data_IF_824625939774
#
_entry.id   IF_824625939774
#
_cell.length_a   1.000
_cell.length_b   1.000
_cell.length_c   1.000
_cell.angle_alpha   90.00
_cell.angle_beta   90.00
_cell.angle_gamma   90.00
#
_symmetry.space_group_name_H-M   'P 1'
#
loop_
_entity.id
_entity.type
_entity.pdbx_description
1 polymer ?
#
# COMPACT_ATOMS: atom_id res chain seq x y z
N UNK A 1 -4.67 -3.14 -20.78
CA UNK A 1 -3.90 -1.95 -21.65
C UNK A 1 -2.48 -1.89 -20.63
N UNK A 2 -1.59 -0.86 -21.42
CA UNK A 2 -0.24 -0.69 -21.06
C UNK A 2 -0.31 0.77 -20.31
N UNK A 3 -0.96 1.80 -20.25
CA UNK A 3 -0.84 3.01 -20.24
C UNK A 3 -2.33 3.31 -20.01
N UNK A 4 -2.46 4.30 -18.82
CA UNK A 4 -3.67 5.11 -18.79
C UNK A 4 -3.30 6.45 -18.51
N UNK A 5 -3.30 7.42 -19.13
CA UNK A 5 -3.38 9.34 -18.62
C UNK A 5 -4.52 9.73 -18.66
N UNK A 6 -4.79 10.29 -17.14
CA UNK A 6 -5.83 11.37 -17.13
C UNK A 6 -5.30 12.67 -17.32
N UNK A 7 -6.67 13.39 -17.37
CA UNK A 7 -6.74 14.87 -17.70
C UNK A 7 -6.05 15.48 -17.05
N UNK A 8 -6.41 15.21 -15.49
CA UNK A 8 -5.58 16.14 -14.42
C UNK A 8 -3.64 15.32 -14.44
N UNK A 9 -3.48 15.18 -15.71
CA UNK A 9 -1.56 14.85 -15.85
C UNK A 9 -1.38 12.93 -15.27
N UNK A 10 -1.98 12.69 -14.04
CA UNK A 10 -1.56 11.42 -13.43
C UNK A 10 -1.39 10.36 -14.44
N UNK A 11 -0.75 9.72 -14.61
CA UNK A 11 -0.67 8.15 -14.77
C UNK A 11 -0.95 7.11 -14.49
N UNK A 12 -1.04 5.78 -15.04
CA UNK A 12 -1.16 4.76 -14.58
C UNK A 12 -0.64 4.02 -15.82
N UNK A 13 0.62 2.65 -15.26
CA UNK A 13 1.34 1.99 -15.95
C UNK A 13 1.43 0.62 -15.71
N UNK A 14 1.00 -0.01 -16.45
CA UNK A 14 0.95 -1.62 -16.57
C UNK A 14 2.24 -2.67 -16.79
N UNK A 15 2.72 -3.55 -16.48
CA UNK A 15 3.69 -4.41 -16.71
C UNK A 15 3.00 -6.06 -16.74
N UNK A 16 3.08 -6.61 -18.26
CA UNK A 16 2.34 -7.76 -18.27
C UNK A 16 3.51 -8.54 -18.67
N UNK A 17 3.63 -10.17 -18.41
CA UNK A 17 4.16 -10.97 -19.16
C UNK A 17 3.66 -11.74 -20.47
N UNK A 18 4.21 -11.88 -21.82
CA UNK A 18 3.85 -12.30 -22.82
C UNK A 18 2.03 -13.10 -22.86
N UNK A 19 2.61 -13.86 -21.98
CA UNK A 19 0.93 -14.71 -21.69
C UNK A 19 -0.18 -13.37 -21.08
N UNK A 20 -0.06 -12.67 -20.84
CA UNK A 20 -1.27 -11.78 -20.15
C UNK A 20 -1.22 -11.84 -18.62
N UNK A 21 -0.54 -12.47 -17.89
CA UNK A 21 -0.14 -11.98 -16.44
C UNK A 21 0.31 -10.71 -15.81
N UNK A 22 -0.67 -9.89 -15.25
CA UNK A 22 -0.12 -8.81 -14.43
C UNK A 22 1.29 -8.99 -13.61
N UNK A 23 2.50 -8.05 -14.05
CA UNK A 23 3.84 -7.75 -13.10
C UNK A 23 3.47 -6.95 -12.43
N UNK A 24 3.00 -6.02 -12.82
CA UNK A 24 3.70 -4.44 -11.67
C UNK A 24 2.37 -3.48 -12.72
N UNK A 25 1.69 -3.08 -11.53
CA UNK A 25 1.05 -1.31 -12.08
C UNK A 25 1.91 -0.66 -11.27
N UNK A 26 2.27 0.77 -11.86
CA UNK A 26 3.04 2.50 -11.98
C UNK A 26 2.04 3.16 -11.95
N UNK A 27 1.60 4.04 -10.26
CA UNK A 27 1.26 5.12 -10.28
C UNK A 27 1.72 6.25 -10.36
N UNK A 28 1.96 7.02 -10.97
CA UNK A 28 2.06 8.55 -11.06
C UNK A 28 1.65 9.66 -11.03
N UNK A 29 1.75 10.34 -9.85
CA UNK A 29 0.65 11.45 -9.36
C UNK A 29 1.86 12.64 -9.88
N UNK A 30 1.08 13.23 -10.81
CA UNK A 30 1.67 14.73 -10.98
C UNK A 30 1.65 15.80 -10.31
N UNK A 31 2.43 16.96 -10.99
CA UNK A 31 2.35 17.99 -10.03
C UNK A 31 0.77 18.81 -10.18
N UNK A 32 0.89 19.44 -9.34
CA UNK A 32 -0.95 20.45 -9.56
C UNK A 32 -0.25 21.38 -10.79
N UNK A 33 -1.99 21.16 -11.49
CA UNK A 33 -1.75 21.89 -13.03
C UNK A 33 -1.18 21.37 -14.18
N UNK A 34 -1.63 20.49 -13.90
CA UNK A 34 -0.89 19.56 -15.84
C UNK A 34 -2.44 19.60 -16.16
N UNK A 35 -2.62 19.84 -17.55
CA UNK A 35 -3.88 19.12 -17.71
C UNK A 35 -3.37 18.45 -19.55
N UNK A 36 -4.06 17.53 -19.44
CA UNK A 36 -3.60 16.78 -20.85
C UNK A 36 -5.34 16.21 -21.06
N UNK A 37 -5.10 17.10 -23.04
CA UNK A 37 -6.02 17.25 -23.07
C UNK A 37 -6.52 15.80 -23.68
N UNK A 38 -8.28 15.46 -23.64
CA UNK A 38 -8.54 14.12 -23.85
C UNK A 38 -7.68 13.64 -25.39
N UNK A 39 -7.38 12.20 -25.55
CA UNK A 39 -7.10 12.01 -26.76
C UNK A 39 -5.86 11.99 -26.98
N UNK A 40 -5.37 13.07 -26.15
CA UNK A 40 -4.00 13.40 -26.13
C UNK A 40 -2.80 12.79 -25.11
N UNK A 41 -1.43 12.27 -25.57
CA UNK A 41 -0.46 12.29 -24.92
C UNK A 41 0.56 12.79 -24.45
N UNK A 42 0.77 12.98 -22.78
CA UNK A 42 1.74 14.06 -22.69
C UNK A 42 2.75 13.11 -22.19
N UNK A 43 3.76 13.04 -22.46
CA UNK A 43 5.35 12.40 -21.69
C UNK A 43 6.14 12.87 -20.81
N UNK A 44 5.53 12.57 -19.47
CA UNK A 44 6.28 13.24 -18.34
C UNK A 44 7.24 12.64 -18.39
N UNK A 45 7.75 14.43 -17.98
CA UNK A 45 9.40 14.42 -17.40
C UNK A 45 9.36 14.54 -16.14
N UNK A 46 11.13 14.12 -15.75
CA UNK A 46 11.12 13.67 -13.90
C UNK A 46 10.79 14.62 -13.36
N UNK A 47 10.68 15.99 -13.87
CA UNK A 47 10.31 17.08 -12.99
C UNK A 47 9.10 17.46 -12.59
N UNK A 48 7.87 16.72 -13.58
CA UNK A 48 6.60 16.85 -13.22
C UNK A 48 5.92 15.93 -12.88
N UNK A 49 6.76 14.61 -12.39
CA UNK A 49 6.15 13.68 -11.37
C UNK A 49 6.40 14.26 -10.00
N UNK A 50 5.47 14.61 -8.69
CA UNK A 50 5.34 14.38 -7.62
C UNK A 50 5.77 13.56 -6.38
N UNK A 51 4.69 12.18 -7.00
CA UNK A 51 4.96 11.13 -6.22
C UNK A 51 5.13 9.91 -7.11
N UNK A 52 5.80 8.37 -6.98
CA UNK A 52 5.39 7.29 -7.69
C UNK A 52 5.39 5.93 -6.88
N UNK A 53 4.19 5.50 -6.97
CA UNK A 53 4.11 4.52 -6.26
C UNK A 53 4.04 3.23 -7.02
N UNK A 54 4.35 1.88 -7.04
CA UNK A 54 4.14 0.60 -7.01
C UNK A 54 3.94 -0.77 -6.46
N UNK A 55 2.76 -1.30 -7.46
CA UNK A 55 2.72 -2.47 -7.03
C UNK A 55 2.99 -4.08 -7.70
N UNK A 56 3.56 -4.43 -7.12
CA UNK A 56 4.88 -5.92 -7.99
C UNK A 56 3.80 -6.87 -7.28
N UNK A 57 3.20 -7.98 -8.40
CA UNK A 57 2.63 -9.27 -8.29
C UNK A 57 3.78 -9.85 -8.71
N UNK A 58 4.71 -10.65 -7.55
CA UNK A 58 5.50 -11.73 -7.61
C UNK A 58 5.01 -12.80 -7.28
N UNK A 59 5.23 -14.27 -7.68
CA UNK A 59 4.82 -15.38 -7.31
C UNK A 59 3.52 -15.70 -7.84
N UNK A 60 3.34 -15.52 -9.21
CA UNK A 60 2.23 -15.98 -9.79
C UNK A 60 0.91 -15.08 -9.53
N UNK A 61 1.10 -13.15 -8.54
CA UNK A 61 0.24 -13.10 -7.94
C UNK A 61 0.29 -13.12 -6.91
N UNK A 62 0.47 -13.88 -6.07
CA UNK A 62 0.16 -14.39 -5.06
C UNK A 62 1.16 -13.36 -3.55
N UNK A 63 1.78 -13.21 -4.27
CA UNK A 63 3.10 -11.75 -3.28
C UNK A 63 2.55 -10.80 -3.93
N UNK A 64 1.76 -9.62 -2.69
CA UNK A 64 1.88 -8.37 -3.31
C UNK A 64 2.92 -7.65 -2.86
N UNK A 65 3.79 -6.88 -3.24
CA UNK A 65 4.64 -6.04 -2.87
C UNK A 65 4.30 -4.41 -2.83
N UNK A 66 4.14 -3.46 -2.16
CA UNK A 66 3.81 -2.10 -2.42
C UNK A 66 5.55 -1.04 -1.98
N UNK A 67 6.00 -0.47 -3.59
CA UNK A 67 7.04 0.49 -3.15
C UNK A 67 8.50 -0.29 -3.12
N UNK A 68 8.32 -2.00 -3.09
CA UNK A 68 9.33 -2.96 -2.47
C UNK A 68 9.62 -3.39 -1.29
N UNK A 69 8.31 -3.20 -0.53
CA UNK A 69 8.33 -3.42 0.76
C UNK A 69 6.93 -4.76 0.48
N UNK A 70 7.02 -5.80 0.88
CA UNK A 70 5.58 -6.60 1.45
C UNK A 70 4.65 -6.26 2.10
N UNK A 71 3.17 -6.32 1.12
CA UNK A 71 2.06 -5.82 1.26
C UNK A 71 1.38 -6.81 1.63
N UNK A 72 0.90 -7.99 0.86
CA UNK A 72 -0.06 -9.21 1.34
C UNK A 72 0.46 -10.64 0.61
N UNK A 73 -0.29 -11.71 1.27
CA UNK A 73 0.30 -12.60 0.69
C UNK A 73 -0.96 -13.33 1.00
N UNK A 74 -1.79 -13.73 -0.51
CA UNK A 74 -2.42 -14.70 -0.94
C UNK A 74 -2.61 -16.31 -0.93
N UNK A 75 -3.70 -16.81 -0.13
CA UNK A 75 -3.47 -18.07 0.13
C UNK A 75 -4.81 -18.77 -0.03
N UNK A 76 -5.33 -19.93 0.22
CA UNK A 76 -6.56 -20.57 -0.96
C UNK A 76 -7.85 -20.05 0.03
N UNK A 77 -8.30 -19.58 1.13
CA UNK A 77 -9.17 -19.07 1.70
C UNK A 77 -8.92 -17.47 1.90
N UNK A 78 -7.84 -16.66 1.63
CA UNK A 78 -7.47 -15.52 2.09
C UNK A 78 -6.38 -14.48 2.55
N UNK A 79 -5.73 -14.44 3.08
CA UNK A 79 -4.50 -13.68 3.12
C UNK A 79 -3.59 -13.20 4.12
N UNK A 80 -2.42 -12.69 3.95
CA UNK A 80 -2.04 -12.35 5.61
C UNK A 80 -1.80 -10.68 4.88
N UNK A 81 -1.78 -9.88 5.71
CA UNK A 81 -1.15 -8.64 5.25
C UNK A 81 -0.08 -7.97 6.19
N UNK A 82 1.02 -7.65 5.86
CA UNK A 82 2.50 -7.31 6.17
C UNK A 82 2.18 -5.83 6.78
N UNK A 83 2.19 -5.31 8.49
CA UNK A 83 1.96 -4.13 8.55
C UNK A 83 3.43 -4.54 9.52
N UNK A 84 4.00 -2.86 9.69
CA UNK A 84 5.33 -2.24 9.87
C UNK A 84 5.20 -2.60 11.86
N UNK A 85 6.69 -3.08 12.32
CA UNK A 85 6.58 -2.97 13.67
C UNK A 85 6.00 -1.76 14.46
N UNK A 86 5.21 -2.07 15.39
CA UNK A 86 4.41 -1.05 15.97
C UNK A 86 4.94 -0.91 16.99
N UNK A 87 6.13 -1.48 17.66
CA UNK A 87 6.94 -1.43 19.03
C UNK A 87 7.74 0.13 19.22
N UNK A 88 6.81 0.95 20.33
CA UNK A 88 7.45 2.20 20.46
C UNK A 88 9.03 2.24 21.06
N UNK A 89 10.53 2.54 20.32
CA UNK A 89 11.53 2.56 21.14
C UNK A 89 11.62 4.24 21.40
N UNK A 90 11.47 4.65 22.70
CA UNK A 90 11.74 5.82 23.58
C UNK A 90 13.00 6.66 22.94
N UNK A 91 12.78 7.70 22.48
CA UNK A 91 14.17 8.18 21.79
C UNK A 91 15.06 8.80 22.85
N UNK A 92 16.10 8.56 22.74
CA UNK A 92 17.36 8.99 23.83
C UNK A 92 16.70 10.09 24.64
N UNK A 93 17.11 10.81 25.23
CA UNK A 93 17.22 11.39 26.03
C UNK A 93 18.02 12.95 25.48
N UNK A 94 17.62 14.21 25.39
CA UNK A 94 18.13 15.48 24.69
C UNK A 94 19.19 15.62 25.76
N UNK A 95 20.75 15.81 25.09
CA UNK A 95 21.65 15.99 26.30
C UNK A 95 21.03 17.76 27.02
N UNK A 96 20.43 18.02 27.66
CA UNK A 96 19.59 19.51 28.70
C UNK A 96 21.12 20.15 28.97
N UNK A 97 21.17 21.50 28.70
CA UNK A 97 21.60 22.55 29.37
C UNK A 97 21.49 22.15 30.88
N UNK A 98 22.08 21.98 32.21
CA UNK A 98 21.17 22.18 33.03
C UNK A 98 21.43 23.33 33.78
N UNK A 99 22.87 23.58 33.54
CA UNK A 99 23.43 25.31 33.76
C UNK A 99 24.25 25.55 32.97
N UNK A 100 24.27 27.17 32.71
CA UNK A 100 25.07 28.19 32.30
C UNK A 100 26.56 27.73 32.28
N UNK A 101 27.05 27.09 33.47
CA UNK A 101 28.62 26.86 33.38
C UNK A 101 29.07 25.41 32.92
N UNK A 102 27.77 24.88 33.04
CA UNK A 102 28.43 23.14 32.90
C UNK A 102 28.35 22.58 31.67
N UNK A 103 29.32 22.87 30.69
CA UNK A 103 29.53 22.37 29.48
C UNK A 103 29.87 20.74 29.44
N UNK A 104 28.86 19.86 28.70
CA UNK A 104 28.97 18.22 29.01
C UNK A 104 30.01 17.86 28.70
N UNK A 105 30.80 17.00 29.44
CA UNK A 105 32.59 16.52 29.16
C UNK A 105 32.06 16.13 27.73
N UNK A 106 33.20 15.83 27.10
CA UNK A 106 33.48 15.11 25.88
C UNK A 106 33.49 13.95 25.87
N UNK A 107 33.62 13.18 27.07
CA UNK A 107 32.79 11.33 27.42
C UNK A 107 31.35 11.19 27.11
N UNK A 108 30.86 12.36 27.70
CA UNK A 108 29.18 12.60 27.47
C UNK A 108 28.71 12.15 26.40
N UNK A 109 28.61 13.74 25.54
CA UNK A 109 28.75 13.10 23.82
C UNK A 109 28.68 12.06 23.41
N UNK A 110 30.14 11.46 23.50
CA UNK A 110 30.47 10.35 22.95
C UNK A 110 29.66 9.23 23.52
N UNK A 111 29.36 8.85 24.71
CA UNK A 111 28.12 8.26 25.03
C UNK A 111 26.98 8.14 24.68
N UNK A 112 26.38 9.38 24.82
CA UNK A 112 24.99 10.05 24.00
C UNK A 112 25.01 9.63 22.43
N UNK A 113 25.95 10.20 21.88
CA UNK A 113 26.20 9.55 19.96
C UNK A 113 26.28 7.46 20.14
N UNK A 114 26.45 7.02 21.01
CA UNK A 114 26.87 5.50 20.95
C UNK A 114 25.53 5.32 20.94
N UNK A 115 24.92 5.97 21.60
CA UNK A 115 23.26 6.17 22.51
C UNK A 115 22.05 5.94 21.21
N UNK A 116 22.50 7.03 20.81
CA UNK A 116 21.81 7.31 19.67
C UNK A 116 22.22 7.08 18.24
N UNK A 117 22.88 6.20 17.81
CA UNK A 117 23.28 5.50 17.11
C UNK A 117 22.52 3.79 17.16
N UNK A 118 22.67 3.61 18.61
CA UNK A 118 22.45 2.08 18.70
C UNK A 118 20.64 2.96 18.45
N UNK A 119 20.06 3.19 19.07
CA UNK A 119 18.79 3.61 18.99
C UNK A 119 18.22 3.54 17.63
N UNK A 120 19.18 4.88 16.58
CA UNK A 120 18.73 4.49 15.25
C UNK A 120 18.17 3.02 14.23
N UNK A 121 19.88 2.44 14.90
CA UNK A 121 20.35 1.29 14.10
C UNK A 121 18.53 0.27 14.49
N UNK A 122 18.83 0.65 15.85
CA UNK A 122 17.06 -0.35 16.45
C UNK A 122 16.11 0.33 15.75
N UNK A 123 15.57 1.64 15.86
CA UNK A 123 14.41 2.35 15.26
C UNK A 123 14.11 1.43 13.72
N UNK A 124 15.54 1.89 13.00
CA UNK A 124 15.83 0.99 11.39
C UNK A 124 15.15 -0.26 11.10
N UNK A 125 15.94 -1.16 12.40
CA UNK A 125 15.54 -2.65 12.23
C UNK A 125 13.82 -2.88 12.64
N UNK A 126 13.46 -2.08 13.33
CA UNK A 126 11.90 -2.40 14.12
C UNK A 126 10.73 -1.65 12.79
N UNK A 127 11.44 -0.75 11.83
CA UNK A 127 10.80 -0.08 10.68
C UNK A 127 11.05 -1.34 9.76
N UNK A 128 12.22 -2.02 9.55
CA UNK A 128 12.48 -3.36 8.67
C UNK A 128 11.48 -4.85 9.16
N UNK A 129 10.67 -4.52 10.43
CA UNK A 129 10.24 -5.83 11.10
C UNK A 129 8.88 -5.34 9.85
N UNK A 130 8.44 -6.69 9.55
CA UNK A 130 6.98 -7.16 9.11
C UNK A 130 6.29 -7.87 10.37
N UNK A 131 5.43 -7.51 10.65
CA UNK A 131 4.16 -8.42 11.37
C UNK A 131 3.18 -8.83 10.78
N UNK A 132 2.34 -9.82 11.22
CA UNK A 132 1.61 -10.38 9.89
C UNK A 132 -0.10 -10.48 10.13
N UNK A 133 -0.59 -9.84 9.68
CA UNK A 133 -2.17 -10.19 10.12
C UNK A 133 -3.14 -10.94 9.33
N UNK A 134 -4.11 -11.92 9.71
CA UNK A 134 -4.44 -12.64 8.79
C UNK A 134 -6.08 -12.47 8.49
N UNK A 135 -6.26 -12.86 7.35
CA UNK A 135 -7.46 -12.26 6.86
C UNK A 135 -8.42 -13.33 5.85
N UNK A 136 -9.64 -13.56 6.36
CA UNK A 136 -10.31 -15.08 5.38
C UNK A 136 -11.15 -14.34 4.43
N UNK A 137 -11.66 -15.47 3.87
CA UNK A 137 -12.73 -14.62 2.95
C UNK A 137 -13.98 -15.45 2.52
N UNK A 138 -14.31 -15.19 3.37
CA UNK A 138 -16.54 -15.78 2.87
C UNK A 138 -16.50 -15.43 1.69
N UNK A 139 -16.81 -16.34 0.61
CA UNK A 139 -17.21 -16.29 -0.54
C UNK A 139 -18.72 -17.05 -0.84
N UNK A 140 -19.38 -16.62 -1.49
CA UNK A 140 -20.41 -17.09 -2.21
C UNK A 140 -20.12 -18.38 -3.52
N UNK A 141 -20.79 -18.81 -4.14
CA UNK A 141 -20.71 -20.37 -4.99
C UNK A 141 -20.48 -19.45 -6.13
N UNK A 142 -20.32 -18.99 -6.49
CA UNK A 142 -19.27 -18.07 -7.64
C UNK A 142 -17.87 -17.98 -7.87
N UNK A 143 -17.65 -17.93 -5.80
CA UNK A 143 -16.04 -17.72 -5.68
C UNK A 143 -15.61 -16.11 -5.47
N UNK A 144 -17.43 -15.34 -5.93
CA UNK A 144 -16.70 -14.08 -5.05
C UNK A 144 -16.86 -13.56 -4.32
N UNK A 145 -15.60 -12.75 -3.44
CA UNK A 145 -15.58 -12.70 -1.99
C UNK A 145 -16.41 -11.77 -1.21
N UNK A 146 -17.32 -11.77 -0.63
CA UNK A 146 -18.64 -11.46 -0.20
C UNK A 146 -18.85 -10.64 1.50
N UNK A 147 -17.86 -11.17 1.85
CA UNK A 147 -16.68 -10.85 3.27
C UNK A 147 -15.48 -11.23 3.37
N UNK A 148 -14.73 -10.37 4.10
CA UNK A 148 -13.45 -10.64 4.72
C UNK A 148 -13.27 -10.22 6.11
N UNK A 149 -12.91 -11.42 6.68
CA UNK A 149 -12.92 -11.40 8.50
C UNK A 149 -11.52 -11.77 8.72
N UNK A 150 -11.42 -11.13 10.31
CA UNK A 150 -10.19 -10.97 10.60
C UNK A 150 -9.80 -12.56 11.85
N UNK A 151 -8.72 -12.43 12.12
CA UNK A 151 -8.29 -13.40 12.95
C UNK A 151 -9.26 -13.98 14.19
N UNK A 152 -9.95 -12.73 14.81
CA UNK A 152 -10.79 -13.05 15.72
C UNK A 152 -12.64 -13.22 15.54
N UNK A 153 -12.55 -13.58 14.00
CA UNK A 153 -14.15 -14.04 13.48
C UNK A 153 -15.04 -12.53 13.15
N UNK A 154 -14.43 -10.98 13.32
CA UNK A 154 -15.17 -10.34 13.13
C UNK A 154 -15.12 -10.29 11.43
N UNK A 155 -16.01 -9.92 10.96
CA UNK A 155 -16.40 -9.41 9.30
C UNK A 155 -15.85 -7.84 9.68
N UNK A 156 -14.80 -7.65 8.58
CA UNK A 156 -14.08 -6.36 8.23
C UNK A 156 -14.67 -5.77 7.35
N UNK A 157 -15.25 -6.35 6.07
CA UNK A 157 -15.14 -5.93 5.04
C UNK A 157 -16.64 -6.34 4.72
N UNK A 158 -17.73 -5.98 3.63
CA UNK A 158 -18.63 -6.64 2.98
C UNK A 158 -18.61 -6.22 1.61
N UNK A 159 -18.85 -6.94 1.12
CA UNK A 159 -18.84 -6.84 -0.77
C UNK A 159 -20.18 -7.05 -1.16
N UNK A 160 -21.15 -6.01 -1.61
CA UNK A 160 -22.17 -6.36 -2.27
C UNK A 160 -21.80 -6.14 -3.97
N UNK A 161 -22.74 -6.82 -4.69
CA UNK A 161 -22.89 -6.09 -5.96
C UNK A 161 -24.06 -6.82 -6.89
N UNK A 162 -24.21 -6.00 -7.90
CA UNK A 162 -25.37 -6.13 -8.81
C UNK A 162 -24.75 -7.49 -9.59
N UNK A 163 -25.99 -7.91 -10.31
CA UNK A 163 -25.75 -8.94 -11.33
C UNK A 163 -24.73 -9.06 -12.42
N UNK A 164 -24.14 -7.72 -12.45
CA UNK A 164 -23.11 -8.05 -13.80
C UNK A 164 -21.55 -7.03 -12.86
N UNK A 165 -21.44 -7.15 -11.89
CA UNK A 165 -20.40 -6.49 -11.02
C UNK A 165 -20.32 -5.60 -10.53
N UNK A 166 -21.09 -4.52 -10.66
CA UNK A 166 -20.98 -2.75 -10.29
C UNK A 166 -21.46 -3.08 -8.69
N UNK A 167 -20.33 -2.80 -7.97
CA UNK A 167 -20.38 -2.54 -6.60
C UNK A 167 -21.85 -1.99 -5.99
N UNK A 168 -22.54 -3.05 -5.11
CA UNK A 168 -23.62 -2.01 -4.38
C UNK A 168 -23.53 -1.12 -3.22
N UNK A 169 -23.44 -0.15 -3.16
CA UNK A 169 -23.07 1.14 -2.24
C UNK A 169 -24.34 0.69 -0.73
N UNK A 170 -24.29 -0.23 0.24
CA UNK A 170 -25.27 0.27 1.10
C UNK A 170 -24.27 0.38 2.67
N UNK A 171 -24.63 0.39 3.53
CA UNK A 171 -24.33 0.86 5.01
C UNK A 171 -23.23 -0.52 5.34
N UNK A 172 -23.68 -1.76 5.05
CA UNK A 172 -22.38 -2.66 5.34
C UNK A 172 -21.50 -2.54 4.34
N UNK A 173 -21.48 -2.63 3.01
CA UNK A 173 -20.50 -2.72 1.72
C UNK A 173 -20.00 -1.18 1.56
N UNK A 174 -20.06 0.19 2.83
CA UNK A 174 -19.35 0.29 2.54
C UNK A 174 -18.03 0.61 3.79
N UNK A 175 -18.07 -0.42 4.06
CA UNK A 175 -16.95 -0.49 5.27
C UNK A 175 -15.85 -1.28 4.72
N UNK A 176 -14.37 -0.53 4.94
CA UNK A 176 -13.39 -0.72 4.07
C UNK A 176 -12.56 -1.10 3.02
N UNK A 177 -13.95 -0.26 2.10
CA UNK A 177 -13.74 -0.83 1.06
C UNK A 177 -12.86 -1.52 -0.11
N UNK A 178 -11.56 -0.41 0.34
CA UNK A 178 -10.03 -0.31 -0.19
C UNK A 178 -9.24 -1.39 0.67
N UNK A 179 -9.96 -1.95 1.53
CA UNK A 179 -9.27 -3.64 2.90
C UNK A 179 -8.66 -4.49 1.48
N UNK A 180 -9.27 -4.88 0.82
CA UNK A 180 -9.09 -5.55 -0.32
C UNK A 180 -9.65 -5.84 -1.57
N UNK A 181 -8.45 -5.42 -2.75
CA UNK A 181 -8.54 -5.01 -3.96
C UNK A 181 -9.58 -6.02 -4.63
N UNK A 182 -9.34 -7.30 -4.92
CA UNK A 182 -10.09 -8.31 -5.50
C UNK A 182 -11.38 -8.19 -5.14
N UNK A 183 -12.14 -8.57 -5.82
CA UNK A 183 -13.49 -8.24 -5.95
C UNK A 183 -14.80 -9.53 -6.53
N UNK A 184 -15.15 -8.74 -7.49
CA UNK A 184 -16.29 -9.27 -8.36
C UNK A 184 -15.27 -10.36 -9.51
N UNK A 185 -15.92 -11.91 -9.72
CA UNK A 185 -15.05 -12.38 -10.49
C UNK A 185 -13.46 -12.51 -10.67
N UNK A 186 -12.88 -12.69 -8.65
CA UNK A 186 -12.10 -12.12 -8.56
C UNK A 186 -10.81 -11.23 -9.10
N UNK A 187 -11.22 -9.96 -9.83
CA UNK A 187 -10.75 -9.70 -10.63
C UNK A 187 -10.48 -8.12 -10.08
N UNK A 188 -9.27 -7.59 -9.97
CA UNK A 188 -9.12 -6.52 -8.92
C UNK A 188 -9.73 -5.33 -9.82
N UNK A 189 -10.39 -4.41 -8.23
CA UNK A 189 -11.07 -3.43 -8.22
C UNK A 189 -10.25 -2.08 -8.58
N UNK A 190 -9.52 -1.12 -9.60
CA UNK A 190 -8.63 -0.52 -9.73
C UNK A 190 -9.42 0.99 -9.02
N UNK A 191 -8.77 1.48 -8.29
CA UNK A 191 -9.56 2.88 -8.05
C UNK A 191 -8.99 4.20 -7.85
N UNK A 192 -7.64 3.91 -8.42
CA UNK A 192 -6.80 4.88 -8.39
C UNK A 192 -6.82 5.92 -9.00
N UNK A 193 -6.71 7.47 -9.07
CA UNK A 193 -6.87 8.48 -9.77
C UNK A 193 -8.02 8.37 -10.40
N UNK A 194 -9.64 7.63 -9.72
CA UNK A 194 -10.59 7.66 -10.25
C UNK A 194 -11.85 6.78 -11.25
N UNK A 195 -10.09 5.84 -11.20
CA UNK A 195 -10.40 4.87 -12.79
C UNK A 195 -11.88 3.93 -12.19
N UNK A 196 -11.76 3.74 -11.01
CA UNK A 196 -12.87 2.90 -10.71
C UNK A 196 -13.22 1.31 -12.14
N UNK A 197 -12.44 0.72 -12.30
CA UNK A 197 -12.51 -0.61 -13.35
C UNK A 197 -11.80 -1.72 -12.72
N UNK A 198 -12.69 -2.72 -13.48
CA UNK A 198 -11.73 -3.86 -12.87
C UNK A 198 -11.13 -4.08 -14.08
N UNK A 199 -9.48 -4.50 -13.58
CA UNK A 199 -8.80 -5.52 -14.78
C UNK A 199 -8.97 -6.72 -14.92
N UNK A 200 -9.55 -6.85 -16.12
CA UNK A 200 -9.76 -8.05 -16.65
C UNK A 200 -8.82 -9.02 -17.60
#
# INVERSE_FOLDING_TARGET
PRRIQFTNGNVTKYVYTPDGRKLRTIHHTDMPNIKVEVGQVHPLTAGEILSSDSIDYMMGGKLITKNGRIDKYLFEGGYCQAIGGQTHLAHPPLIMWDDEDSNPSPSDYEQWRKTFESWEAAMKAERERDQFLFYYYNRDHLGNIREVVDDNGNVVQVNNYYPFGSPYCDTSASKAPELQPYKYNGKELDLMHGLNTYDY
#
